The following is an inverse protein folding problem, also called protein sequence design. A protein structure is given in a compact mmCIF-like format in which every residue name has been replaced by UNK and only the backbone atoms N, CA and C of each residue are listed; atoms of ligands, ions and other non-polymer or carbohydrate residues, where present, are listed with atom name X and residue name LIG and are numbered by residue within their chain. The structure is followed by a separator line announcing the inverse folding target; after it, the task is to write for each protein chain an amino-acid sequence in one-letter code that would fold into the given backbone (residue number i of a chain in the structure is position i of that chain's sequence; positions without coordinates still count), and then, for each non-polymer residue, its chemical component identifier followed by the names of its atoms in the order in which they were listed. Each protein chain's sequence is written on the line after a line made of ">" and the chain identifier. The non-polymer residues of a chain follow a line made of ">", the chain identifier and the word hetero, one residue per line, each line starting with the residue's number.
data_IF_862637179894
#
_entry.id   IF_862637179894
#
_cell.length_a   1.000
_cell.length_b   1.000
_cell.length_c   1.000
_cell.angle_alpha   90.00
_cell.angle_beta   90.00
_cell.angle_gamma   90.00
#
_symmetry.space_group_name_H-M   'P 1'
#
loop_
_entity.id
_entity.type
_entity.pdbx_description
1 polymer ?
#
# COMPACT_ATOMS: atom_id res chain seq x y z
N UNK A 1 11.14 13.79 14.43
CA UNK A 1 11.83 13.41 13.28
C UNK A 1 11.77 12.18 12.57
N UNK A 2 11.23 12.55 11.23
CA UNK A 2 11.17 11.79 10.24
C UNK A 2 12.32 11.17 9.47
N UNK A 3 12.30 9.89 9.67
CA UNK A 3 13.59 9.69 8.83
C UNK A 3 13.60 7.60 8.17
N UNK A 4 13.69 7.67 7.17
CA UNK A 4 13.61 6.74 6.07
C UNK A 4 12.86 6.38 5.30
N UNK A 5 12.87 6.24 4.04
CA UNK A 5 11.79 6.00 2.76
C UNK A 5 11.93 4.32 2.96
N UNK A 6 10.60 3.72 2.87
CA UNK A 6 10.38 2.35 3.88
C UNK A 6 10.61 1.44 2.57
N UNK A 7 10.66 1.94 1.41
CA UNK A 7 11.44 0.61 0.19
C UNK A 7 12.48 0.06 0.18
N UNK A 8 13.32 0.38 0.87
CA UNK A 8 14.50 -0.18 1.39
C UNK A 8 14.95 -1.03 2.83
N UNK A 9 13.89 -1.36 3.67
CA UNK A 9 13.73 -2.25 4.61
C UNK A 9 15.25 -1.58 5.77
N UNK A 10 15.40 0.16 5.78
CA UNK A 10 16.47 0.56 6.43
C UNK A 10 15.93 1.45 7.70
N UNK A 11 17.21 1.62 8.78
CA UNK A 11 16.77 1.80 9.83
C UNK A 11 17.80 2.68 10.31
N UNK A 12 17.50 3.96 11.23
CA UNK A 12 18.97 4.64 11.99
C UNK A 12 18.66 4.09 13.12
N UNK A 13 20.19 4.08 13.86
CA UNK A 13 20.32 3.99 15.54
C UNK A 13 20.02 5.32 15.98
N UNK A 14 19.44 4.95 17.13
CA UNK A 14 19.15 6.22 17.64
C UNK A 14 20.08 6.92 18.63
N UNK A 15 21.51 6.27 18.65
CA UNK A 15 22.58 7.12 18.84
C UNK A 15 23.49 7.55 18.06
N UNK A 16 24.21 6.39 17.17
CA UNK A 16 24.57 7.23 15.93
C UNK A 16 24.57 7.90 14.41
N UNK A 17 22.78 7.43 14.68
CA UNK A 17 22.00 7.91 13.19
C UNK A 17 22.76 7.25 12.34
N UNK A 18 23.61 6.16 11.60
CA UNK A 18 23.81 5.59 11.12
C UNK A 18 22.46 4.57 10.83
N UNK A 19 22.70 4.65 8.81
CA UNK A 19 21.73 3.82 8.47
C UNK A 19 22.11 2.60 8.20
N UNK A 20 21.06 1.50 8.21
CA UNK A 20 21.52 -0.16 8.15
C UNK A 20 19.88 -0.99 8.36
N UNK A 21 20.03 -1.87 7.51
CA UNK A 21 19.11 -2.70 7.52
C UNK A 21 18.59 -3.04 8.58
N UNK A 22 17.40 -3.39 8.94
CA UNK A 22 16.49 -3.97 10.43
C UNK A 22 16.99 -5.00 10.94
N UNK A 23 17.84 -6.39 10.29
CA UNK A 23 18.55 -7.16 10.52
C UNK A 23 19.97 -6.86 11.14
N UNK A 24 19.98 -5.90 10.98
CA UNK A 24 21.93 -5.29 11.14
C UNK A 24 21.68 -4.62 12.41
N UNK A 25 20.39 -3.64 12.85
CA UNK A 25 20.22 -2.88 13.78
C UNK A 25 20.44 -3.49 15.07
N UNK A 26 20.02 -4.72 15.56
CA UNK A 26 19.79 -4.79 16.73
C UNK A 26 21.48 -5.66 17.03
N UNK A 27 21.98 -5.90 16.05
CA UNK A 27 23.43 -6.00 16.48
C UNK A 27 24.10 -5.55 16.42
N UNK A 28 23.82 -4.53 15.46
CA UNK A 28 25.35 -2.90 15.74
C UNK A 28 24.32 -2.85 17.14
N UNK A 29 23.38 -2.59 17.64
CA UNK A 29 23.27 -1.67 19.22
C UNK A 29 24.38 -2.96 20.19
N UNK A 30 24.08 -4.31 20.03
CA UNK A 30 24.85 -4.62 20.96
C UNK A 30 26.35 -4.44 20.87
N UNK A 31 26.59 -4.92 19.89
CA UNK A 31 28.11 -4.34 19.65
C UNK A 31 28.69 -3.53 19.34
N UNK A 32 28.21 -2.06 19.09
CA UNK A 32 28.72 -0.75 19.43
C UNK A 32 28.59 0.19 20.50
N UNK A 33 27.23 0.14 20.85
CA UNK A 33 26.22 0.70 21.70
C UNK A 33 26.15 -0.09 23.08
N UNK A 34 26.52 -1.32 23.64
CA UNK A 34 26.39 -2.20 23.94
C UNK A 34 25.13 -2.53 25.00
N UNK A 35 24.39 -2.58 24.12
CA UNK A 35 22.52 -2.78 24.94
C UNK A 35 22.59 -3.78 25.22
N UNK A 36 21.64 -3.88 26.03
CA UNK A 36 21.52 -4.99 27.10
C UNK A 36 20.33 -5.67 25.90
N UNK A 37 20.01 -7.05 26.55
CA UNK A 37 18.89 -8.01 25.13
C UNK A 37 17.77 -7.35 25.73
N UNK A 38 17.32 -6.83 26.91
CA UNK A 38 15.82 -5.70 27.55
C UNK A 38 16.05 -4.56 26.21
N UNK A 39 17.09 -4.09 26.65
CA UNK A 39 17.44 -2.88 25.70
C UNK A 39 16.70 -2.80 23.95
N UNK A 40 17.60 -4.01 23.33
CA UNK A 40 16.75 -4.55 21.84
C UNK A 40 15.85 -4.52 22.28
N UNK A 41 14.86 -5.34 22.98
CA UNK A 41 13.79 -5.91 22.67
C UNK A 41 12.76 -4.67 22.92
N UNK A 42 13.40 -3.73 23.51
CA UNK A 42 12.74 -2.53 22.99
C UNK A 42 12.44 -1.75 21.95
N UNK A 43 13.81 -1.52 21.83
CA UNK A 43 13.70 -0.92 20.58
C UNK A 43 13.06 -1.89 19.33
N UNK A 44 13.03 -3.42 19.53
CA UNK A 44 12.28 -4.15 18.54
C UNK A 44 10.50 -3.94 18.61
N UNK A 45 10.17 -3.98 19.80
CA UNK A 45 8.91 -3.16 19.93
C UNK A 45 8.07 -1.78 19.41
N UNK A 46 9.58 -0.80 19.96
CA UNK A 46 9.06 0.51 19.05
C UNK A 46 9.25 0.49 17.29
N UNK A 47 10.24 -0.35 16.80
CA UNK A 47 10.42 -0.76 15.63
C UNK A 47 9.09 -1.54 14.88
N UNK A 48 8.62 -2.11 16.04
CA UNK A 48 7.34 -2.88 15.27
C UNK A 48 6.41 -1.85 15.09
N UNK A 49 6.06 -1.04 16.31
CA UNK A 49 5.16 0.00 16.37
C UNK A 49 5.12 0.79 15.07
N UNK A 50 6.42 1.48 14.87
CA UNK A 50 6.71 2.40 13.39
C UNK A 50 6.29 1.29 12.43
N UNK A 51 6.35 -0.05 12.54
CA UNK A 51 6.32 -0.76 11.65
C UNK A 51 4.96 -0.81 10.97
N UNK A 52 3.76 -0.55 12.23
CA UNK A 52 2.71 -0.95 12.22
C UNK A 52 2.40 0.03 11.05
N UNK A 53 2.53 1.60 11.98
CA UNK A 53 1.76 2.41 10.91
C UNK A 53 1.96 3.13 9.50
N UNK A 54 3.21 2.54 9.21
CA UNK A 54 3.08 2.37 7.34
C UNK A 54 1.89 1.53 6.89
N UNK A 55 1.35 0.64 7.85
CA UNK A 55 0.38 -0.06 7.15
C UNK A 55 -0.67 0.92 6.28
N UNK A 56 -1.22 2.29 7.20
CA UNK A 56 -1.84 3.25 7.07
C UNK A 56 -1.39 4.53 6.12
N UNK A 57 -0.22 3.83 4.98
CA UNK A 57 -0.44 4.58 4.28
C UNK A 57 -1.49 4.72 2.88
N UNK A 58 -1.91 5.49 3.13
CA UNK A 58 -3.11 6.39 1.98
C UNK A 58 -2.03 6.08 0.79
N UNK A 59 -3.07 5.08 -0.71
CA UNK A 59 -1.74 5.13 -1.07
C UNK A 59 -2.73 5.77 -2.56
N UNK A 60 -3.61 5.87 -2.48
CA UNK A 60 -4.52 6.75 -3.30
C UNK A 60 -5.92 7.82 -2.98
N UNK A 61 -5.90 8.98 -3.36
CA UNK A 61 -6.46 9.98 -3.25
C UNK A 61 -7.67 10.26 -3.96
N UNK A 62 -9.03 10.75 -3.57
CA UNK A 62 -9.71 11.02 -4.79
C UNK A 62 -9.30 12.70 -5.44
N UNK A 63 -9.69 12.61 -6.67
CA UNK A 63 -9.20 14.06 -7.52
C UNK A 63 -10.32 14.90 -6.88
N UNK A 64 -11.65 14.67 -6.86
CA UNK A 64 -13.02 15.52 -6.42
C UNK A 64 -12.86 16.40 -5.51
N UNK A 65 -12.22 15.96 -4.34
CA UNK A 65 -12.43 16.27 -2.80
C UNK A 65 -11.02 16.10 -2.12
N UNK A 66 -10.21 14.94 -2.30
CA UNK A 66 -8.89 15.38 -1.40
C UNK A 66 -8.66 14.32 -0.83
N UNK A 67 -10.03 13.70 -0.30
CA UNK A 67 -10.17 12.47 0.59
C UNK A 67 -9.05 11.34 0.33
N UNK A 68 -8.26 10.05 1.37
CA UNK A 68 -6.87 9.53 1.22
C UNK A 68 -8.10 8.25 1.48
N UNK A 69 -7.28 7.72 0.89
CA UNK A 69 -8.14 6.24 0.86
C UNK A 69 -6.53 5.11 0.79
N UNK A 70 -6.87 3.60 1.47
CA UNK A 70 -6.13 2.76 1.74
C UNK A 70 -5.96 1.95 0.32
N UNK A 71 -6.39 1.63 -0.73
CA UNK A 71 -6.77 1.33 -1.73
C UNK A 71 -7.52 2.00 -2.74
N UNK A 72 -7.89 1.41 -4.11
CA UNK A 72 -8.69 1.91 -5.30
C UNK A 72 -9.83 1.31 -4.91
N UNK A 73 -10.45 0.16 -4.08
CA UNK A 73 -11.74 -0.64 -4.06
C UNK A 73 -12.32 0.43 -3.26
N UNK A 74 -11.84 1.11 -1.67
CA UNK A 74 -12.15 1.88 -1.23
C UNK A 74 -12.60 3.44 -1.77
N UNK A 75 -11.34 3.78 -2.33
CA UNK A 75 -11.74 5.00 -3.18
C UNK A 75 -12.96 4.96 -4.14
N UNK A 76 -13.37 3.60 -4.90
CA UNK A 76 -14.16 3.49 -5.95
C UNK A 76 -15.54 3.48 -5.36
N UNK A 77 -15.75 3.34 -4.17
CA UNK A 77 -16.62 2.83 -3.48
C UNK A 77 -16.86 4.42 -2.81
N UNK A 78 -15.77 4.86 -2.44
CA UNK A 78 -16.13 6.42 -2.01
C UNK A 78 -17.25 7.03 -3.20
N UNK A 79 -16.22 7.42 -4.39
CA UNK A 79 -16.58 8.10 -5.00
C UNK A 79 -17.98 7.37 -6.06
N UNK A 80 -18.42 6.21 -5.89
CA UNK A 80 -20.03 5.78 -6.65
C UNK A 80 -21.22 6.37 -5.50
N UNK A 81 -20.43 6.96 -3.73
CA UNK A 81 -21.84 6.93 -3.07
C UNK A 81 -21.46 9.32 -3.00
N UNK A 82 -20.54 9.65 -3.11
CA UNK A 82 -20.38 10.96 -2.90
C UNK A 82 -20.06 11.58 -4.61
N UNK A 83 -19.58 11.14 -5.56
CA UNK A 83 -19.32 11.76 -6.85
C UNK A 83 -20.20 11.16 -7.60
N UNK A 84 -20.78 10.15 -7.95
CA UNK A 84 -21.59 9.94 -9.41
C UNK A 84 -21.94 10.51 -10.12
N UNK A 85 -22.43 12.11 -10.12
CA UNK A 85 -22.87 12.99 -10.81
C UNK A 85 -21.73 13.91 -11.63
N UNK A 86 -21.03 13.92 -10.19
CA UNK A 86 -19.88 14.84 -10.85
C UNK A 86 -18.54 14.53 -11.21
N UNK A 87 -17.93 13.22 -11.77
CA UNK A 87 -17.26 12.49 -11.80
C UNK A 87 -16.04 13.32 -12.80
N UNK A 88 -14.94 12.58 -13.64
CA UNK A 88 -14.22 12.82 -14.68
C UNK A 88 -13.90 14.03 -15.10
N UNK A 89 -14.35 14.85 -15.24
CA UNK A 89 -14.38 16.41 -15.72
C UNK A 89 -15.77 17.14 -16.05
N UNK A 90 -16.43 16.27 -14.51
CA UNK A 90 -18.06 17.04 -14.38
C UNK A 90 -18.63 16.31 -15.60
N UNK A 91 -18.30 14.38 -15.72
CA UNK A 91 -19.46 14.30 -16.43
C UNK A 91 -19.32 13.02 -15.43
N UNK A 92 -20.74 12.19 -15.78
CA UNK A 92 -20.84 11.17 -14.63
C UNK A 92 -20.11 9.97 -15.23
N UNK A 93 -19.56 9.17 -14.13
CA UNK A 93 -18.83 7.96 -13.92
C UNK A 93 -19.06 6.72 -13.54
N UNK A 94 -18.87 5.32 -14.13
CA UNK A 94 -19.35 4.31 -13.57
C UNK A 94 -18.24 4.14 -12.65
N UNK A 95 -18.35 3.73 -11.24
CA UNK A 95 -18.14 3.51 -10.22
C UNK A 95 -17.79 1.86 -10.06
N UNK A 96 -18.81 1.18 -10.78
CA UNK A 96 -19.15 -0.15 -10.04
C UNK A 96 -18.10 -1.26 -9.74
N UNK A 97 -17.64 -1.72 -8.53
CA UNK A 97 -16.69 -3.01 -8.48
C UNK A 97 -17.30 -3.68 -8.70
N UNK A 98 -16.92 -4.85 -9.70
CA UNK A 98 -17.75 -6.06 -10.18
C UNK A 98 -16.58 -7.38 -9.92
N UNK A 99 -16.95 -8.14 -8.93
CA UNK A 99 -16.48 -9.40 -8.68
C UNK A 99 -17.13 -10.78 -9.68
N UNK A 100 -16.22 -11.23 -10.21
CA UNK A 100 -16.28 -12.34 -11.26
C UNK A 100 -15.68 -13.47 -11.38
N UNK A 101 -16.00 -14.85 -11.25
CA UNK A 101 -15.42 -16.22 -11.79
C UNK A 101 -15.08 -16.70 -12.40
N UNK A 102 -14.25 -17.13 -13.10
CA UNK A 102 -14.25 -17.87 -14.38
C UNK A 102 -13.94 -19.36 -14.13
N UNK A 103 -14.76 -20.69 -15.07
CA UNK A 103 -14.18 -21.89 -15.16
C UNK A 103 -12.55 -22.04 -15.58
N UNK A 104 -12.47 -21.26 -16.24
CA UNK A 104 -11.25 -21.66 -17.23
C UNK A 104 -10.73 -19.91 -17.67
N UNK A 105 -8.93 -20.15 -17.81
CA UNK A 105 -8.52 -19.11 -17.52
C UNK A 105 -8.88 -18.38 -19.52
N UNK A 106 -8.89 -19.37 -20.38
CA UNK A 106 -9.76 -18.45 -21.62
C UNK A 106 -10.97 -17.70 -21.48
N UNK A 107 -11.88 -18.37 -20.53
CA UNK A 107 -13.12 -17.39 -20.52
C UNK A 107 -12.30 -15.95 -19.48
N UNK A 108 -11.92 -15.87 -18.62
CA UNK A 108 -11.27 -14.89 -18.24
C UNK A 108 -10.71 -14.27 -19.22
N UNK A 109 -9.70 -14.46 -20.21
CA UNK A 109 -8.97 -13.69 -20.86
C UNK A 109 -9.98 -13.15 -22.35
N UNK A 110 -10.89 -13.60 -22.67
CA UNK A 110 -12.58 -13.36 -23.55
C UNK A 110 -12.66 -11.92 -22.79
N UNK A 111 -12.98 -12.33 -21.55
CA UNK A 111 -14.08 -11.12 -20.95
C UNK A 111 -12.83 -10.11 -20.59
N UNK A 112 -11.96 -10.18 -20.21
CA UNK A 112 -10.75 -9.00 -19.63
C UNK A 112 -10.43 -8.24 -21.34
N UNK A 113 -10.23 -8.35 -22.54
CA UNK A 113 -9.76 -8.18 -23.54
C UNK A 113 -11.63 -7.35 -24.09
N UNK A 114 -13.05 -8.00 -24.19
CA UNK A 114 -14.29 -7.35 -24.47
C UNK A 114 -14.19 -6.07 -23.23
N UNK A 115 -13.65 -6.58 -21.87
CA UNK A 115 -14.24 -5.47 -21.07
C UNK A 115 -13.50 -4.21 -21.23
N UNK A 116 -11.92 -3.81 -21.80
CA UNK A 116 -11.06 -3.61 -22.42
C UNK A 116 -11.28 -2.47 -23.27
N UNK A 117 -12.21 -3.08 -24.28
CA UNK A 117 -12.73 -2.47 -25.42
C UNK A 117 -14.15 -1.70 -25.25
N UNK A 118 -14.92 -2.12 -24.38
CA UNK A 118 -16.33 -1.73 -24.05
C UNK A 118 -15.97 -0.57 -23.26
N UNK A 119 -15.03 -0.27 -22.28
CA UNK A 119 -14.69 0.39 -21.56
C UNK A 119 -13.56 1.67 -22.28
N UNK A 120 -12.89 1.27 -23.35
CA UNK A 120 -12.24 2.01 -24.16
C UNK A 120 -10.92 2.29 -23.11
N UNK A 121 -10.40 1.38 -22.51
CA UNK A 121 -9.70 1.82 -21.16
C UNK A 121 -8.50 0.23 -20.85
N UNK A 122 -7.60 0.15 -20.87
CA UNK A 122 -6.65 -1.02 -20.61
C UNK A 122 -5.98 -1.01 -19.13
N UNK A 123 -7.40 -2.26 -18.93
CA UNK A 123 -6.89 -3.24 -17.76
C UNK A 123 -5.61 -3.06 -17.26
N UNK A 124 -5.57 -3.29 -16.18
CA UNK A 124 -3.83 -4.17 -15.18
C UNK A 124 -4.30 -5.21 -14.61
N UNK A 125 -3.49 -6.07 -14.81
CA UNK A 125 -3.45 -7.60 -14.52
C UNK A 125 -2.90 -7.53 -12.91
N UNK A 126 -2.91 -8.17 -12.04
CA UNK A 126 -2.58 -8.16 -10.31
C UNK A 126 -2.52 -9.54 -10.38
N UNK A 127 -1.63 -10.45 -10.05
CA UNK A 127 -1.69 -11.25 -9.53
C UNK A 127 -1.12 -11.19 -8.10
N UNK A 128 -1.55 -12.13 -7.00
CA UNK A 128 -0.95 -12.27 -5.77
C UNK A 128 -0.28 -13.50 -5.58
N UNK A 129 0.67 -13.37 -5.46
CA UNK A 129 1.54 -14.76 -4.78
C UNK A 129 1.07 -14.87 -3.91
N UNK A 130 0.27 -16.11 -2.93
CA UNK A 130 0.31 -16.48 -1.82
C UNK A 130 1.72 -16.88 -1.16
N UNK A 131 2.29 -16.16 -0.38
CA UNK A 131 3.37 -16.75 0.07
C UNK A 131 3.24 -17.47 1.52
#
# INVERSE_FOLDING_TARGET
>A
MKMVSPRDNCWRCCICRTVMRRKSLYRHLQSVHMFTKDQVEDVKRDVAREAGDYKNVWRVFCPECGEKFPDHHSLAKHCDEHHQDVGACGQPQDYKVVTKTFDTYVEFERWFSEECERTCSSLSRKSFSSA
#
